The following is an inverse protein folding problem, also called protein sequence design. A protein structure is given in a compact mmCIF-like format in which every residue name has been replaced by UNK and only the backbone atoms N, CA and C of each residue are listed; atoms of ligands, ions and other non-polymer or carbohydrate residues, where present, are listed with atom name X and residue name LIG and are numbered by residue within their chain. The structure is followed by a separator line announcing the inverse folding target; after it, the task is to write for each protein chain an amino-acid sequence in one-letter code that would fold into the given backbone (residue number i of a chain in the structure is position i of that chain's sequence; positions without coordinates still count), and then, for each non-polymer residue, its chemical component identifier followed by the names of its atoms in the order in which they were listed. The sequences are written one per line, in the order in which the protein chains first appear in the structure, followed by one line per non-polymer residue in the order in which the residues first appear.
data_IF_096491226020
#
_entry.id   IF_096491226020
#
_cell.length_a   1.000
_cell.length_b   1.000
_cell.length_c   1.000
_cell.angle_alpha   90.00
_cell.angle_beta   90.00
_cell.angle_gamma   90.00
#
_symmetry.space_group_name_H-M   'P 1'
#
loop_
_entity.id
_entity.type
_entity.pdbx_description
1 polymer ?
#
# COMPACT_ATOMS: atom_id res chain seq x y z
N UNK A 1 1.85 38.02 28.23
CA UNK A 1 0.34 37.82 28.25
C UNK A 1 0.17 37.09 27.05
N UNK A 2 -0.45 35.56 27.24
CA UNK A 2 -0.65 34.78 26.04
C UNK A 2 -2.54 35.32 25.58
N UNK A 3 -2.62 35.67 24.62
CA UNK A 3 -4.18 36.02 24.14
C UNK A 3 -5.10 34.84 23.65
N UNK A 4 -6.35 34.83 24.81
CA UNK A 4 -7.26 33.91 25.00
C UNK A 4 -7.63 33.16 23.52
N UNK A 5 -7.80 31.83 23.53
CA UNK A 5 -8.13 31.31 22.06
C UNK A 5 -9.76 31.16 21.91
N UNK A 6 -9.72 31.71 20.60
CA UNK A 6 -11.36 32.04 20.25
C UNK A 6 -12.56 30.88 20.60
N UNK A 7 -13.44 30.95 20.69
CA UNK A 7 -14.17 29.73 20.89
C UNK A 7 -14.77 29.47 19.05
N UNK A 8 -14.69 29.94 18.54
CA UNK A 8 -14.60 29.24 17.31
C UNK A 8 -13.34 28.16 16.95
N UNK A 9 -12.30 28.66 17.32
CA UNK A 9 -10.85 27.41 17.33
C UNK A 9 -11.01 26.79 17.66
N UNK A 10 -11.95 26.32 18.96
CA UNK A 10 -11.97 25.29 20.46
C UNK A 10 -13.12 24.45 18.92
N UNK A 11 -14.33 24.55 18.91
CA UNK A 11 -15.00 23.97 18.42
C UNK A 11 -14.63 23.12 17.09
N UNK A 12 -13.68 24.35 16.24
CA UNK A 12 -12.89 23.27 15.31
C UNK A 12 -11.80 22.27 15.18
N UNK A 13 -11.22 23.09 16.33
CA UNK A 13 -9.87 21.65 16.57
C UNK A 13 -10.76 20.22 17.48
N UNK A 14 -11.94 20.76 17.89
CA UNK A 14 -12.37 19.25 18.57
C UNK A 14 -13.13 18.19 17.52
N UNK A 15 -13.78 18.94 16.77
CA UNK A 15 -14.19 18.67 15.12
C UNK A 15 -12.67 17.32 14.61
N UNK A 16 -11.99 18.18 14.37
CA UNK A 16 -10.27 17.55 13.58
C UNK A 16 -10.59 16.62 14.40
N UNK A 17 -10.34 16.40 15.79
CA UNK A 17 -9.48 15.54 16.28
C UNK A 17 -10.48 14.15 16.63
N UNK A 18 -11.81 14.52 16.35
CA UNK A 18 -12.89 13.49 15.97
C UNK A 18 -12.90 12.50 14.98
N UNK A 19 -12.38 13.41 13.73
CA UNK A 19 -12.04 13.54 12.55
C UNK A 19 -11.30 12.10 12.25
N UNK A 20 -9.85 12.61 13.00
CA UNK A 20 -8.85 11.60 13.53
C UNK A 20 -9.12 10.41 13.82
N UNK A 21 -9.60 10.54 15.01
CA UNK A 21 -9.91 9.61 15.67
C UNK A 21 -10.86 8.57 15.08
N UNK A 22 -11.83 8.88 14.27
CA UNK A 22 -12.69 8.01 13.39
C UNK A 22 -11.58 7.67 12.14
N UNK A 23 -11.09 8.14 11.81
CA UNK A 23 -9.66 8.00 10.68
C UNK A 23 -9.46 6.43 11.24
N UNK A 24 -8.69 6.89 12.63
CA UNK A 24 -7.89 6.07 12.79
C UNK A 24 -8.21 4.79 13.43
N UNK A 25 -9.39 4.50 13.83
CA UNK A 25 -10.49 3.27 14.31
C UNK A 25 -10.63 2.34 12.93
N UNK A 26 -11.31 3.33 11.84
CA UNK A 26 -11.26 3.02 11.00
C UNK A 26 -9.85 1.76 10.07
N UNK A 27 -9.05 2.73 10.46
CA UNK A 27 -7.56 2.03 9.76
C UNK A 27 -7.31 0.49 10.64
N UNK A 28 -7.36 0.95 11.87
CA UNK A 28 -7.17 -0.09 13.13
C UNK A 28 -7.78 -1.16 12.59
N UNK A 29 -9.37 -0.94 12.05
CA UNK A 29 -10.17 -2.65 11.90
C UNK A 29 -9.89 -2.98 10.35
N UNK A 30 -9.61 -2.15 9.36
CA UNK A 30 -9.59 -2.73 8.07
C UNK A 30 -8.23 -3.45 8.37
N UNK A 31 -6.89 -3.47 8.80
CA UNK A 31 -5.84 -3.92 8.92
C UNK A 31 -5.71 -4.93 10.26
N UNK A 32 -7.13 -5.26 10.86
CA UNK A 32 -7.34 -6.16 12.31
C UNK A 32 -7.13 -7.72 11.38
N UNK A 33 -5.75 -8.32 12.09
CA UNK A 33 -5.99 -9.98 11.93
C UNK A 33 -4.77 -9.56 10.18
N UNK A 34 -4.41 -8.50 10.09
CA UNK A 34 -3.60 -8.26 8.67
C UNK A 34 -2.27 -8.35 9.43
N UNK A 35 -1.23 -9.27 8.53
CA UNK A 35 0.27 -8.90 8.77
C UNK A 35 0.71 -8.92 7.63
N UNK A 36 2.04 -7.83 7.59
CA UNK A 36 2.57 -7.27 6.21
C UNK A 36 3.55 -8.34 5.82
N UNK A 37 4.23 -9.08 6.72
CA UNK A 37 5.17 -10.19 6.56
C UNK A 37 4.17 -11.42 5.94
N UNK A 38 2.99 -11.81 6.14
CA UNK A 38 2.29 -12.50 5.32
C UNK A 38 1.64 -12.19 4.24
N UNK A 39 1.53 -11.04 4.01
CA UNK A 39 0.74 -10.59 2.66
C UNK A 39 1.41 -10.28 1.28
N UNK A 40 0.93 -11.35 1.00
CA UNK A 40 0.64 -11.43 -0.83
C UNK A 40 1.26 -10.48 -1.79
N UNK A 41 0.23 -9.12 -1.66
CA UNK A 41 0.72 -7.61 -1.66
C UNK A 41 2.46 -7.50 -1.23
N UNK A 42 2.50 -7.64 -0.60
CA UNK A 42 3.36 -6.86 -0.03
C UNK A 42 5.05 -7.91 -0.52
N UNK A 43 5.04 -9.47 -0.52
CA UNK A 43 5.62 -10.39 -1.44
C UNK A 43 5.73 -9.77 -2.75
N UNK A 44 4.53 -9.64 -3.39
CA UNK A 44 4.42 -9.16 -4.97
C UNK A 44 5.17 -7.36 -4.84
N UNK A 45 4.87 -6.49 -4.12
CA UNK A 45 5.55 -5.30 -4.54
C UNK A 45 7.07 -5.55 -3.97
N UNK A 46 7.22 -6.31 -3.16
CA UNK A 46 9.04 -6.47 -2.87
C UNK A 46 10.17 -7.47 -3.78
N UNK A 47 9.34 -8.19 -4.50
CA UNK A 47 9.80 -8.52 -5.72
C UNK A 47 9.61 -7.93 -6.97
N UNK A 48 8.52 -6.90 -6.88
CA UNK A 48 8.34 -6.28 -8.42
C UNK A 48 9.10 -4.87 -8.09
N UNK A 49 9.53 -4.28 -7.19
CA UNK A 49 10.01 -2.71 -6.79
C UNK A 49 11.11 -3.00 -5.90
N UNK A 50 11.32 -4.33 -5.64
CA UNK A 50 12.69 -4.42 -4.78
C UNK A 50 12.30 -4.43 -3.39
N UNK A 51 13.30 -4.87 -2.38
CA UNK A 51 12.93 -5.68 -0.96
C UNK A 51 12.37 -4.43 -0.17
N UNK A 52 13.14 -3.13 -0.40
CA UNK A 52 13.09 -2.19 0.20
C UNK A 52 12.45 -0.81 -0.29
N UNK A 53 11.58 -1.09 -1.03
CA UNK A 53 10.82 -0.14 -2.13
C UNK A 53 9.92 1.00 -0.88
N UNK A 54 10.32 1.87 -1.50
CA UNK A 54 9.61 3.80 -1.24
C UNK A 54 8.48 3.10 -1.10
N UNK A 55 7.66 4.41 -0.22
CA UNK A 55 5.96 3.92 -0.04
C UNK A 55 5.52 4.90 -1.34
N UNK A 56 6.38 5.68 -2.02
CA UNK A 56 5.82 6.54 -3.30
C UNK A 56 6.21 5.79 -4.62
N UNK A 57 7.11 4.57 -4.61
CA UNK A 57 6.40 4.17 -5.92
C UNK A 57 5.76 2.94 -6.06
N UNK A 58 5.42 2.29 -4.97
CA UNK A 58 3.74 1.77 -4.57
C UNK A 58 2.82 2.24 -4.54
N UNK A 59 2.90 3.95 -4.58
CA UNK A 59 1.52 4.65 -4.46
C UNK A 59 1.42 5.09 -6.07
N UNK A 60 2.52 5.41 -6.57
CA UNK A 60 2.92 5.70 -8.22
C UNK A 60 2.36 4.46 -9.12
N UNK A 61 2.84 2.94 -8.54
CA UNK A 61 1.81 1.97 -8.93
C UNK A 61 0.20 1.29 -8.46
N UNK A 62 -0.16 1.80 -7.28
CA UNK A 62 -1.02 2.28 -7.00
C UNK A 62 -2.43 3.29 -8.33
N UNK A 63 -1.43 4.12 -7.88
CA UNK A 63 -2.84 5.02 -9.21
C UNK A 63 -1.94 4.75 -10.44
N UNK A 64 -1.37 3.86 -11.26
CA UNK A 64 -1.54 3.41 -12.53
C UNK A 64 -2.58 2.29 -12.42
N UNK A 65 -2.23 1.04 -11.71
CA UNK A 65 -3.58 0.21 -11.54
C UNK A 65 -4.63 0.93 -11.33
N UNK A 66 -4.76 1.68 -10.69
CA UNK A 66 -5.98 2.40 -10.35
C UNK A 66 -6.70 3.20 -11.53
N UNK A 67 -5.79 3.85 -12.07
CA UNK A 67 -6.28 3.88 -13.55
C UNK A 67 -6.62 3.34 -14.78
N UNK A 68 -5.93 2.23 -14.90
CA UNK A 68 -6.28 1.36 -15.96
C UNK A 68 -7.66 0.24 -15.64
N UNK A 69 -7.32 -0.25 -14.46
CA UNK A 69 -8.29 -1.09 -13.93
C UNK A 69 -9.84 -0.33 -13.06
N UNK A 70 -9.39 0.69 -12.75
CA UNK A 70 -10.42 1.35 -12.37
C UNK A 70 -11.20 1.45 -11.09
N UNK A 71 -9.91 0.76 -10.34
CA UNK A 71 -10.32 0.94 -8.73
C UNK A 71 -10.18 2.17 -8.27
N UNK A 72 -10.24 2.50 -7.28
CA UNK A 72 -10.32 3.74 -6.30
C UNK A 72 -8.90 3.43 -5.22
N UNK A 73 -8.57 4.48 -4.71
CA UNK A 73 -7.87 4.58 -3.64
C UNK A 73 -8.15 5.82 -2.54
N UNK A 74 -8.26 4.96 -1.49
CA UNK A 74 -8.77 5.38 -0.43
C UNK A 74 -7.53 6.46 0.17
N UNK A 75 -8.12 7.92 0.16
CA UNK A 75 -7.45 8.97 1.69
C UNK A 75 -6.22 7.80 2.38
N UNK A 76 -6.78 6.95 3.04
CA UNK A 76 -5.80 6.52 4.01
C UNK A 76 -4.99 5.80 3.60
N UNK A 77 -5.26 4.94 2.36
CA UNK A 77 -4.19 3.87 1.25
C UNK A 77 -3.17 5.38 0.88
N UNK A 78 -3.33 6.11 0.49
CA UNK A 78 -2.52 7.03 0.03
C UNK A 78 -1.36 7.89 0.78
N UNK A 79 -2.15 7.75 2.26
CA UNK A 79 -1.14 8.40 3.21
C UNK A 79 0.05 7.53 4.03
N UNK A 80 -0.88 6.17 4.37
CA UNK A 80 -0.32 5.24 5.27
C UNK A 80 0.00 4.07 4.69
N UNK A 81 1.40 3.48 4.72
CA UNK A 81 2.28 2.48 4.05
C UNK A 81 1.31 0.91 3.99
N UNK A 82 1.46 0.78 5.52
CA UNK A 82 0.15 -0.55 5.77
C UNK A 82 -0.98 -0.81 5.36
N UNK A 83 -1.63 0.41 5.48
CA UNK A 83 -2.82 0.37 4.28
C UNK A 83 -2.63 0.82 2.85
N UNK A 84 -2.37 1.24 2.48
CA UNK A 84 -1.55 1.42 1.00
C UNK A 84 -1.34 -0.22 1.00
N UNK A 85 -0.28 -0.90 1.18
CA UNK A 85 -0.37 -2.37 0.95
C UNK A 85 -1.65 -3.76 1.49
N UNK A 86 -2.25 -3.02 2.49
CA UNK A 86 -3.33 -3.92 2.88
C UNK A 86 -4.51 -3.15 1.38
N UNK A 87 -4.64 -2.36 0.81
CA UNK A 87 -5.75 -1.96 -0.30
C UNK A 87 -4.47 -3.15 -1.54
N UNK A 88 -3.52 -3.18 -1.82
CA UNK A 88 -3.05 -3.84 -3.04
C UNK A 88 -3.55 -5.22 -2.53
N UNK A 89 -3.47 -5.66 -1.32
CA UNK A 89 -3.51 -7.54 -1.18
C UNK A 89 -5.39 -7.56 -0.96
N UNK A 90 -6.17 -6.36 -1.07
CA UNK A 90 -7.61 -6.60 -0.96
C UNK A 90 -8.04 -6.70 -2.86
N UNK A 91 -7.07 -6.20 -3.15
CA UNK A 91 -6.94 -6.42 -4.36
C UNK A 91 -5.92 -6.85 -5.54
N UNK A 92 -5.09 -7.45 -5.14
CA UNK A 92 -4.27 -8.06 -5.75
C UNK A 92 -4.22 -9.20 -7.05
N UNK A 93 -5.03 -9.80 -7.29
CA UNK A 93 -5.69 -10.58 -8.78
C UNK A 93 -5.58 -9.68 -9.74
N UNK A 94 -6.44 -8.76 -9.89
CA UNK A 94 -6.25 -7.95 -10.71
C UNK A 94 -5.20 -6.92 -10.71
N UNK A 95 -4.72 -6.61 -9.82
CA UNK A 95 -3.13 -5.88 -9.87
C UNK A 95 -2.01 -6.70 -10.42
N UNK A 96 -1.92 -8.08 -9.94
CA UNK A 96 -0.85 -8.51 -10.40
C UNK A 96 -1.49 -9.26 -11.93
N UNK A 97 -2.05 -9.04 -12.17
CA UNK A 97 -2.65 -9.53 -13.54
C UNK A 97 -2.45 -8.46 -14.52
N UNK A 98 -2.76 -7.07 -14.21
CA UNK A 98 -2.06 -6.19 -14.89
C UNK A 98 -0.66 -5.72 -14.90
N UNK A 99 -0.26 -5.78 -13.82
CA UNK A 99 1.60 -5.63 -13.44
C UNK A 99 2.21 -6.75 -14.83
N UNK A 100 1.78 -7.85 -14.28
CA UNK A 100 2.65 -8.99 -15.23
C UNK A 100 2.06 -9.25 -16.75
N UNK A 101 1.54 -7.87 -17.52
CA UNK A 101 0.93 -7.81 -18.90
C UNK A 101 1.23 -6.41 -19.19
N UNK A 102 1.45 -5.73 -18.48
CA UNK A 102 1.36 -4.27 -18.53
C UNK A 102 2.55 -3.41 -18.37
N UNK A 103 3.29 -3.62 -17.17
CA UNK A 103 4.19 -2.90 -16.31
C UNK A 103 5.55 -4.03 -16.17
N UNK A 104 6.65 -3.54 -16.65
CA UNK A 104 8.00 -3.83 -16.39
C UNK A 104 8.43 -3.67 -15.13
N UNK A 105 8.71 -4.91 -14.48
CA UNK A 105 9.41 -5.15 -13.00
C UNK A 105 10.84 -4.17 -12.76
N UNK A 106 11.18 -3.34 -11.70
CA UNK A 106 11.82 -2.26 -11.54
C UNK A 106 13.01 -2.79 -11.04
N UNK A 107 12.57 -4.01 -10.02
CA UNK A 107 13.65 -4.73 -9.70
C UNK A 107 13.77 -6.30 -10.37
N UNK A 108 14.75 -6.34 -11.53
CA UNK A 108 15.33 -7.46 -11.71
C UNK A 108 15.96 -8.16 -10.85
N UNK A 109 15.56 -9.04 -9.68
CA UNK A 109 16.59 -9.59 -8.82
C UNK A 109 16.87 -10.76 -10.20
N UNK A 110 18.29 -10.64 -9.92
CA UNK A 110 19.30 -11.75 -10.38
C UNK A 110 18.68 -13.54 -10.51
N UNK A 111 17.92 -13.68 -11.43
CA UNK A 111 17.28 -14.78 -12.17
C UNK A 111 18.59 -15.40 -12.04
N UNK A 112 19.13 -16.14 -11.17
CA UNK A 112 20.30 -17.36 -10.95
C UNK A 112 19.01 -18.27 -11.51
N UNK A 113 19.67 -18.11 -13.02
CA UNK A 113 18.91 -20.17 -13.30
C UNK A 113 19.47 -20.88 -13.02
N UNK A 114 19.28 -21.63 -12.07
CA UNK A 114 19.21 -23.00 -11.40
C UNK A 114 19.16 -23.65 -12.85
N UNK A 115 19.84 -23.49 -13.75
CA UNK A 115 19.85 -24.35 -15.15
C UNK A 115 20.68 -25.64 -14.28
N UNK A 116 20.84 -26.39 -13.28
CA UNK A 116 22.09 -27.43 -13.70
C UNK A 116 21.09 -28.52 -13.25
N UNK A 117 20.99 -29.37 -13.75
CA UNK A 117 21.15 -30.79 -14.06
C UNK A 117 20.84 -31.57 -13.02
N UNK A 118 19.79 -32.45 -13.28
CA UNK A 118 19.51 -33.72 -12.72
C UNK A 118 18.72 -34.41 -13.50
N UNK A 119 19.55 -35.08 -15.26
CA UNK A 119 18.38 -36.15 -15.61
C UNK A 119 20.13 -37.05 -15.87
N UNK A 120 20.31 -38.33 -15.17
CA UNK A 120 21.32 -39.15 -15.45
C UNK A 120 21.51 -39.23 -13.95
N UNK A 121 21.40 -40.24 -12.88
CA UNK A 121 21.98 -41.30 -12.65
C UNK A 121 21.50 -42.06 -12.01
#
# INVERSE_FOLDING_TARGET
MQAPIARSEIIDMSTQKMQNQKEHHLNSIRLAGWDLKTSRAHIFLSNFLGANYATSDALCLAQLASHYIGLEIDRAAQRRKNVLVKWFDENIDLIETFCKKYVTPIFEGDQTEDQQQNILT
#
